data_IF_417138640015
#
_entry.id   IF_417138640015
#
_cell.length_a   1.000
_cell.length_b   1.000
_cell.length_c   1.000
_cell.angle_alpha   90.00
_cell.angle_beta   90.00
_cell.angle_gamma   90.00
#
_symmetry.space_group_name_H-M   'P 1'
#
loop_
_entity.id
_entity.type
_entity.pdbx_description
1 polymer ?
#
# COMPACT_ATOMS: atom_id res chain seq x y z
N UNK A 1 4.58 6.82 23.77
CA UNK A 1 5.62 6.91 24.20
C UNK A 1 5.97 5.68 25.11
N UNK A 2 4.87 4.75 25.62
CA UNK A 2 4.61 4.06 26.28
C UNK A 2 5.29 2.85 25.06
N UNK A 3 4.91 2.79 23.79
CA UNK A 3 4.90 1.78 22.89
C UNK A 3 6.06 1.79 22.40
N UNK A 4 7.27 2.95 22.58
CA UNK A 4 8.77 2.55 22.21
C UNK A 4 9.24 1.80 23.42
N UNK A 5 8.86 2.04 24.38
CA UNK A 5 9.36 1.21 26.09
C UNK A 5 8.99 -0.08 25.84
N UNK A 6 7.74 -0.30 25.06
CA UNK A 6 7.84 -1.89 24.76
C UNK A 6 8.72 -2.67 23.76
N UNK A 7 9.21 -1.85 22.59
CA UNK A 7 9.56 -2.49 21.32
C UNK A 7 11.14 -3.10 21.56
N UNK A 8 11.62 -1.62 22.82
CA UNK A 8 13.33 -2.02 23.13
C UNK A 8 13.33 -2.76 23.77
N UNK A 9 14.20 -3.96 23.00
CA UNK A 9 14.59 -5.22 23.72
C UNK A 9 15.44 -4.92 25.18
N UNK A 10 16.57 -4.36 25.10
CA UNK A 10 17.67 -3.70 25.85
C UNK A 10 17.30 -3.56 27.12
N UNK A 11 18.21 -3.88 28.03
CA UNK A 11 18.53 -3.25 29.56
C UNK A 11 18.12 -1.84 29.82
N UNK A 12 17.24 -1.32 30.20
CA UNK A 12 16.96 -0.35 30.34
C UNK A 12 18.44 1.02 31.32
N UNK A 13 18.41 0.13 32.26
CA UNK A 13 19.65 0.29 33.35
C UNK A 13 21.04 -0.21 32.63
N UNK A 14 21.45 -0.25 31.50
CA UNK A 14 22.50 -0.66 30.81
C UNK A 14 22.78 0.34 29.36
N UNK A 15 21.70 1.15 28.92
CA UNK A 15 21.49 1.45 28.04
C UNK A 15 22.35 3.42 27.98
N UNK A 16 22.79 3.65 27.06
CA UNK A 16 23.34 5.25 26.81
C UNK A 16 22.04 6.27 26.52
N UNK A 17 21.85 5.63 25.90
CA UNK A 17 20.33 6.36 24.59
C UNK A 17 19.45 5.49 24.79
N UNK A 18 18.38 6.00 25.47
CA UNK A 18 17.02 5.13 25.16
C UNK A 18 16.28 5.16 23.96
N UNK A 19 15.82 3.91 23.76
CA UNK A 19 15.06 3.69 22.36
C UNK A 19 13.66 5.18 21.69
N UNK A 20 13.43 5.94 22.86
CA UNK A 20 12.85 6.98 22.97
C UNK A 20 13.79 8.08 22.06
N UNK A 21 14.79 8.27 22.21
CA UNK A 21 15.46 9.16 21.83
C UNK A 21 16.36 8.89 20.35
N UNK A 22 16.95 7.44 20.37
CA UNK A 22 17.06 6.89 18.96
C UNK A 22 16.10 6.89 17.58
N UNK A 23 14.46 6.51 17.98
CA UNK A 23 13.32 6.75 17.37
C UNK A 23 13.22 8.39 16.86
N UNK A 24 13.12 9.21 17.96
CA UNK A 24 13.05 10.47 17.40
C UNK A 24 14.13 11.07 16.70
N UNK A 25 15.46 10.51 16.93
CA UNK A 25 16.63 11.48 16.35
C UNK A 25 16.45 10.71 14.61
N UNK A 26 16.15 9.49 14.86
CA UNK A 26 16.02 8.99 13.61
C UNK A 26 15.08 9.34 12.39
N UNK A 27 13.97 9.41 13.27
CA UNK A 27 12.65 9.93 12.33
C UNK A 27 13.14 11.57 11.99
N UNK A 28 13.39 11.85 13.00
CA UNK A 28 13.73 13.59 12.53
C UNK A 28 14.81 13.57 11.13
N UNK A 29 15.81 12.72 11.43
CA UNK A 29 16.97 12.86 10.36
C UNK A 29 16.22 12.34 8.72
N UNK A 30 15.00 11.17 8.98
CA UNK A 30 14.55 11.17 7.87
C UNK A 30 13.26 12.05 7.08
N UNK A 31 12.96 13.08 8.03
CA UNK A 31 12.40 14.15 7.71
C UNK A 31 13.35 15.05 7.18
N UNK A 32 14.57 15.27 7.54
CA UNK A 32 15.34 16.35 6.71
C UNK A 32 16.79 15.55 5.95
N UNK A 33 15.94 14.57 4.99
CA UNK A 33 16.59 14.36 4.15
C UNK A 33 17.78 13.27 4.23
N UNK A 34 17.88 12.87 5.48
CA UNK A 34 19.29 12.00 5.93
C UNK A 34 18.73 10.13 5.10
N UNK A 35 19.72 9.81 4.94
CA UNK A 35 19.32 8.13 4.13
C UNK A 35 20.03 7.10 4.66
N UNK A 36 21.57 7.51 5.29
CA UNK A 36 22.13 6.73 5.63
C UNK A 36 22.20 6.78 7.46
N UNK A 37 23.13 6.06 7.74
CA UNK A 37 22.77 5.85 9.45
C UNK A 37 23.77 6.84 10.06
N UNK A 38 25.39 7.07 9.39
CA UNK A 38 25.87 8.27 8.99
C UNK A 38 25.25 9.58 9.32
N UNK A 39 24.23 10.01 8.24
CA UNK A 39 23.79 11.12 8.10
C UNK A 39 22.71 11.31 9.16
N UNK A 40 22.43 10.31 9.37
CA UNK A 40 21.32 10.35 10.49
C UNK A 40 22.43 10.73 12.07
N UNK A 41 23.52 9.99 12.33
CA UNK A 41 24.21 10.48 13.10
C UNK A 41 24.98 12.13 13.15
N UNK A 42 25.03 12.36 11.88
CA UNK A 42 25.71 13.93 11.55
C UNK A 42 24.48 14.49 12.03
N UNK A 43 22.84 14.60 11.68
CA UNK A 43 22.33 14.84 11.71
C UNK A 43 21.68 15.81 13.15
N UNK A 44 21.78 14.37 13.90
CA UNK A 44 21.75 14.43 15.41
C UNK A 44 23.15 15.31 16.64
N UNK A 45 24.19 14.97 15.86
CA UNK A 45 25.37 16.13 16.16
C UNK A 45 24.85 17.52 15.93
N UNK A 46 24.80 17.64 14.66
CA UNK A 46 24.90 19.22 14.37
C UNK A 46 23.35 19.55 14.75
N UNK A 47 22.47 19.15 14.80
CA UNK A 47 20.84 19.52 15.24
C UNK A 47 20.83 19.23 16.79
N UNK A 48 21.82 19.46 17.69
CA UNK A 48 21.71 18.71 19.48
C UNK A 48 20.64 19.43 20.31
N UNK A 49 20.55 21.23 20.04
CA UNK A 49 20.11 22.22 20.31
C UNK A 49 18.00 21.80 20.18
N UNK A 50 18.40 21.95 18.95
CA UNK A 50 16.76 21.04 18.46
C UNK A 50 16.39 20.07 19.24
N UNK A 51 17.26 18.76 19.44
CA UNK A 51 16.62 17.86 20.22
C UNK A 51 16.79 18.38 21.58
N UNK A 52 17.66 18.93 22.08
CA UNK A 52 17.17 19.42 23.57
C UNK A 52 15.81 19.64 23.79
N UNK A 53 14.37 20.42 22.92
CA UNK A 53 13.80 21.03 23.03
C UNK A 53 12.72 19.59 23.28
N UNK A 54 13.01 18.47 23.11
CA UNK A 54 12.20 17.52 23.31
C UNK A 54 13.19 16.22 24.43
N UNK A 55 14.17 16.92 24.63
CA UNK A 55 14.91 15.73 25.39
C UNK A 55 16.10 16.83 26.33
N UNK A 56 15.76 17.42 27.18
CA UNK A 56 16.57 18.40 27.47
C UNK A 56 17.78 18.09 28.51
N UNK A 57 17.79 16.73 28.79
CA UNK A 57 19.22 16.24 29.66
C UNK A 57 20.03 15.57 28.53
N UNK A 58 19.91 15.95 27.19
CA UNK A 58 20.60 15.40 26.05
C UNK A 58 22.44 15.66 25.85
N UNK A 59 23.56 15.02 26.34
CA UNK A 59 24.48 15.28 26.69
C UNK A 59 25.43 15.02 25.56
N UNK A 60 25.01 13.51 24.91
CA UNK A 60 25.93 13.23 23.70
C UNK A 60 24.72 12.40 22.84
N UNK A 61 25.03 12.43 21.14
CA UNK A 61 24.08 11.84 20.51
C UNK A 61 24.66 10.53 20.56
N UNK A 62 23.78 9.59 19.92
CA UNK A 62 23.83 8.23 19.11
C UNK A 62 24.90 8.30 17.79
N UNK A 63 25.90 7.37 17.87
CA UNK A 63 26.30 7.02 16.59
C UNK A 63 26.10 7.04 15.43
N UNK A 64 26.56 6.53 14.72
CA UNK A 64 25.70 5.50 13.58
C UNK A 64 25.59 4.02 13.52
N UNK A 65 26.51 3.13 14.22
CA UNK A 65 26.65 2.20 15.04
C UNK A 65 25.77 1.67 15.92
N UNK A 66 25.38 2.47 16.97
CA UNK A 66 24.44 2.92 17.72
C UNK A 66 23.20 3.01 17.09
N UNK A 67 22.67 3.64 15.96
CA UNK A 67 21.10 3.48 15.27
C UNK A 67 21.11 2.53 14.90
N UNK A 68 22.32 1.97 13.94
CA UNK A 68 22.37 0.70 13.59
C UNK A 68 22.19 -0.38 13.92
N UNK A 69 22.53 -0.78 15.21
CA UNK A 69 22.34 -1.66 15.97
C UNK A 69 21.22 -1.83 16.36
N UNK A 70 20.35 -0.90 16.93
CA UNK A 70 19.58 -0.35 17.49
C UNK A 70 18.22 -1.01 16.61
N UNK A 71 18.31 -0.95 15.78
CA UNK A 71 17.19 -0.97 14.49
C UNK A 71 17.42 -2.59 13.76
N UNK A 72 18.49 -3.18 13.93
CA UNK A 72 18.82 -4.67 13.98
C UNK A 72 18.19 -5.55 15.24
N UNK A 73 18.19 -4.86 16.30
CA UNK A 73 17.76 -5.77 17.39
C UNK A 73 16.02 -5.79 17.57
N UNK A 74 15.80 -4.11 17.29
CA UNK A 74 13.88 -4.16 17.29
C UNK A 74 13.20 -5.58 16.46
N UNK A 75 12.76 -6.59 17.26
CA UNK A 75 11.67 -7.36 16.56
C UNK A 75 10.75 -6.41 15.23
N UNK A 76 10.91 -6.76 14.42
CA UNK A 76 9.97 -6.07 13.42
C UNK A 76 8.84 -6.23 13.37
N UNK A 77 7.87 -7.47 13.61
CA UNK A 77 6.69 -7.52 14.45
C UNK A 77 6.13 -6.25 15.02
N UNK A 78 7.10 -6.23 16.11
CA UNK A 78 6.50 -5.17 17.45
C UNK A 78 6.58 -3.83 17.16
N UNK A 79 7.85 -3.55 16.14
CA UNK A 79 7.52 -2.11 15.61
C UNK A 79 6.29 -1.87 14.95
N UNK A 80 5.88 -2.93 13.68
CA UNK A 80 4.95 -2.91 13.32
C UNK A 80 3.62 -3.09 13.70
N UNK A 81 3.31 -3.60 15.09
CA UNK A 81 2.75 -3.80 15.38
C UNK A 81 1.58 -1.78 16.34
N UNK A 82 3.13 -1.43 16.52
CA UNK A 82 2.98 0.43 17.23
C UNK A 82 2.62 1.11 16.04
N UNK A 83 3.17 0.60 14.57
CA UNK A 83 2.68 1.54 13.75
C UNK A 83 1.40 1.31 13.20
N UNK A 84 0.72 0.26 12.88
CA UNK A 84 -0.38 0.03 12.65
C UNK A 84 -1.61 0.47 13.94
N UNK A 85 -0.87 0.69 15.15
CA UNK A 85 -2.04 0.98 16.19
C UNK A 85 -1.76 2.63 15.84
N UNK A 86 -0.60 3.17 15.54
CA UNK A 86 -0.70 4.52 14.84
C UNK A 86 -1.26 4.70 13.39
N UNK A 87 -1.15 4.33 12.67
CA UNK A 87 -1.67 4.49 11.70
C UNK A 87 -3.32 4.25 11.57
N UNK A 88 -3.74 3.42 12.20
CA UNK A 88 -5.45 3.39 13.09
C UNK A 88 -5.83 4.60 13.71
N UNK A 89 -5.04 5.16 14.45
CA UNK A 89 -5.39 6.06 14.80
C UNK A 89 -4.75 7.81 14.05
N UNK A 90 -4.09 7.97 12.77
CA UNK A 90 -4.40 8.52 11.98
C UNK A 90 -5.59 8.35 11.26
N UNK A 91 -6.01 7.34 11.04
CA UNK A 91 -7.25 7.19 10.17
C UNK A 91 -8.78 8.02 11.09
N UNK A 92 -8.59 7.98 12.15
CA UNK A 92 -9.27 8.65 12.62
C UNK A 92 -10.89 7.61 12.94
N UNK A 93 -11.64 8.14 13.45
CA UNK A 93 -13.08 7.88 13.37
C UNK A 93 -14.03 7.14 12.51
N UNK A 94 -13.83 5.99 11.91
CA UNK A 94 -15.61 5.86 11.13
C UNK A 94 -16.36 6.96 11.93
N UNK A 95 -17.37 7.34 10.73
CA UNK A 95 -18.86 7.85 10.88
C UNK A 95 -19.46 6.77 11.60
N UNK A 96 -19.97 6.31 12.35
CA UNK A 96 -20.90 5.31 13.51
C UNK A 96 -21.68 4.87 12.49
N UNK A 97 -22.39 3.92 11.51
CA UNK A 97 -23.44 3.41 11.06
C UNK A 97 -24.66 4.11 11.74
N UNK A 98 -24.48 4.08 12.73
CA UNK A 98 -25.57 4.68 13.32
C UNK A 98 -25.78 6.90 13.36
N UNK A 99 -24.33 7.48 12.60
CA UNK A 99 -24.60 8.55 12.73
C UNK A 99 -24.89 8.38 11.22
N UNK A 100 -25.09 7.53 10.08
CA UNK A 100 -25.76 7.71 8.86
C UNK A 100 -27.33 7.99 8.95
N UNK A 101 -27.74 9.13 8.03
CA UNK A 101 -29.17 9.08 8.34
C UNK A 101 -29.01 8.72 6.95
N UNK A 102 -29.94 7.10 7.15
CA UNK A 102 -30.14 6.37 5.85
C UNK A 102 -31.56 6.82 5.25
N UNK A 103 -32.46 8.01 5.46
CA UNK A 103 -33.08 8.17 5.09
C UNK A 103 -33.15 9.01 3.63
N UNK A 104 -31.38 9.91 3.54
CA UNK A 104 -31.23 10.76 2.76
C UNK A 104 -30.23 9.75 1.80
N UNK A 105 -30.29 8.19 2.02
CA UNK A 105 -29.55 7.56 1.13
C UNK A 105 -31.19 7.53 0.13
N UNK A 106 -30.46 7.96 -1.02
CA UNK A 106 -30.93 7.43 -2.23
C UNK A 106 -30.11 7.01 -2.57
N UNK A 107 -30.30 5.53 -3.26
CA UNK A 107 -29.70 4.49 -4.68
C UNK A 107 -29.94 4.92 -5.82
N UNK A 108 -29.12 6.11 -6.21
CA UNK A 108 -29.58 6.43 -7.53
C UNK A 108 -28.67 7.86 -7.73
N UNK A 109 -28.08 7.60 -8.55
CA UNK A 109 -27.21 9.65 -9.15
C UNK A 109 -26.65 9.96 -8.35
N UNK A 110 -24.55 9.67 -8.42
CA UNK A 110 -24.22 11.24 -7.64
C UNK A 110 -23.92 11.03 -6.09
N UNK A 111 -24.26 10.53 -5.74
CA UNK A 111 -24.42 10.13 -4.05
C UNK A 111 -22.77 9.58 -3.75
N UNK A 112 -21.47 10.71 -2.95
CA UNK A 112 -20.86 10.21 -2.51
C UNK A 112 -20.49 8.99 -1.46
N UNK A 113 -22.12 8.20 -1.28
CA UNK A 113 -22.45 6.72 -0.47
C UNK A 113 -21.48 6.17 0.04
N UNK A 114 -20.62 5.64 -1.22
CA UNK A 114 -19.46 5.49 -1.04
C UNK A 114 -18.41 6.22 -0.23
N UNK A 115 -18.63 6.92 0.77
CA UNK A 115 -17.08 7.50 1.61
C UNK A 115 -16.04 5.97 1.69
N UNK A 116 -16.21 5.22 0.93
CA UNK A 116 -15.65 3.98 0.84
C UNK A 116 -13.89 4.15 0.90
N UNK A 117 -13.13 4.35 2.10
CA UNK A 117 -11.95 4.56 1.50
C UNK A 117 -11.24 3.49 0.73
N UNK A 118 -10.61 3.88 -0.33
CA UNK A 118 -10.05 2.95 -1.09
C UNK A 118 -8.64 2.61 -0.68
N UNK A 119 -8.25 1.22 0.08
CA UNK A 119 -7.40 0.25 0.25
C UNK A 119 -6.74 -0.24 -1.10
N UNK A 120 -5.74 0.04 -1.46
CA UNK A 120 -4.43 -0.46 -2.58
C UNK A 120 -3.67 -1.78 -1.55
N UNK A 121 -3.81 -2.67 -2.21
CA UNK A 121 -2.42 -3.85 -1.65
C UNK A 121 -1.70 -4.09 -2.66
N UNK A 122 -0.38 -4.16 -2.46
CA UNK A 122 0.59 -4.10 -3.78
C UNK A 122 2.22 -4.63 -3.24
N UNK A 123 2.72 -5.36 -3.78
CA UNK A 123 4.22 -5.64 -3.74
C UNK A 123 5.32 -4.83 -3.98
N UNK A 124 6.27 -4.61 -3.54
CA UNK A 124 7.84 -4.15 -4.09
C UNK A 124 9.20 -4.61 -3.35
N UNK A 125 10.26 -5.07 -4.37
CA UNK A 125 11.07 -5.38 -4.17
C UNK A 125 12.05 -4.13 -3.65
N UNK A 126 12.74 -3.96 -2.29
CA UNK A 126 13.92 -3.24 -1.63
C UNK A 126 15.22 -3.73 -2.42
N UNK A 127 15.81 -2.87 -3.36
CA UNK A 127 16.99 -3.63 -3.96
C UNK A 127 18.31 -2.94 -3.27
N UNK A 128 18.62 -2.77 -2.28
CA UNK A 128 19.51 -2.21 -1.33
C UNK A 128 19.11 -2.84 -0.51
N UNK A 129 17.82 -3.75 0.30
CA UNK A 129 18.17 -4.57 1.51
C UNK A 129 18.48 -5.56 1.53
N UNK A 130 19.92 -6.44 1.61
CA UNK A 130 20.05 -7.47 2.13
C UNK A 130 20.12 -8.60 3.48
N UNK A 131 19.56 -8.66 3.87
CA UNK A 131 19.24 -10.08 4.67
C UNK A 131 19.70 -11.46 4.67
N UNK A 132 20.68 -11.39 4.42
CA UNK A 132 21.36 -13.02 4.00
C UNK A 132 21.42 -13.98 5.11
N UNK A 133 21.94 -13.31 6.39
CA UNK A 133 22.01 -14.00 7.55
C UNK A 133 20.82 -14.86 7.51
N UNK A 134 19.23 -14.02 7.78
CA UNK A 134 18.23 -14.22 8.44
C UNK A 134 17.60 -14.96 7.41
N UNK A 135 17.98 -14.84 6.02
CA UNK A 135 17.43 -15.99 4.89
C UNK A 135 17.78 -16.95 5.08
N UNK A 136 19.26 -17.33 5.34
CA UNK A 136 19.86 -18.55 5.83
C UNK A 136 19.37 -19.48 6.96
N UNK A 137 19.14 -18.43 7.77
CA UNK A 137 18.12 -19.13 9.18
C UNK A 137 17.07 -19.73 8.99
N UNK A 138 16.19 -18.40 8.33
CA UNK A 138 14.34 -19.13 7.60
C UNK A 138 14.85 -20.03 7.07
N UNK A 139 15.58 -20.72 6.15
CA UNK A 139 15.73 -21.64 5.02
C UNK A 139 16.43 -23.00 5.72
N UNK A 140 16.15 -22.89 7.24
CA UNK A 140 17.20 -24.09 7.83
C UNK A 140 18.65 -25.04 6.81
N UNK A 141 19.18 -23.40 5.92
CA UNK A 141 20.27 -24.42 6.10
C UNK A 141 20.41 -24.27 4.37
N UNK A 142 19.00 -24.57 3.73
CA UNK A 142 18.67 -25.25 2.33
C UNK A 142 18.97 -24.08 1.53
N UNK A 143 19.35 -22.65 1.94
CA UNK A 143 19.75 -21.42 1.18
C UNK A 143 21.34 -21.31 1.61
N UNK A 144 22.37 -20.93 0.74
CA UNK A 144 23.47 -20.70 0.06
C UNK A 144 23.86 -19.08 0.90
N UNK A 145 25.00 -18.68 1.52
CA UNK A 145 25.29 -17.47 2.13
C UNK A 145 25.05 -16.67 0.58
N UNK A 146 25.42 -17.42 -0.10
CA UNK A 146 25.87 -16.53 -1.03
C UNK A 146 24.09 -15.92 -2.01
N UNK A 147 23.50 -17.02 -2.35
CA UNK A 147 22.08 -16.93 -2.79
C UNK A 147 21.14 -16.32 -1.72
N UNK A 148 21.49 -16.44 -0.60
CA UNK A 148 20.94 -15.36 0.84
C UNK A 148 21.27 -13.70 0.13
N UNK A 149 22.53 -13.57 -0.21
CA UNK A 149 23.25 -12.58 -0.12
C UNK A 149 22.12 -11.92 -1.91
N UNK A 150 22.29 -12.50 -2.44
CA UNK A 150 21.37 -12.06 -3.88
C UNK A 150 19.58 -12.17 -3.84
N UNK A 151 19.31 -12.14 -2.72
CA UNK A 151 17.81 -12.27 -2.46
C UNK A 151 17.83 -11.02 -1.47
N UNK A 152 16.40 -10.34 -2.41
CA UNK A 152 16.22 -9.13 -2.27
C UNK A 152 14.88 -8.69 -0.98
N UNK A 153 14.90 -7.99 0.06
CA UNK A 153 13.33 -7.54 0.92
C UNK A 153 12.41 -7.62 -0.32
N UNK A 154 11.58 -8.32 -0.24
CA UNK A 154 10.10 -8.41 -0.75
C UNK A 154 9.05 -8.00 0.48
N UNK A 155 8.20 -6.61 0.49
CA UNK A 155 7.20 -6.06 1.07
C UNK A 155 6.12 -5.88 0.31
N UNK A 156 5.07 -6.30 0.73
CA UNK A 156 3.92 -6.22 0.31
C UNK A 156 2.92 -5.40 1.39
N UNK A 157 2.52 -4.06 0.43
CA UNK A 157 2.28 -3.08 1.77
C UNK A 157 0.17 -2.65 1.41
N UNK A 158 -0.53 -2.33 2.28
CA UNK A 158 -1.23 -1.34 2.17
C UNK A 158 -1.55 -0.34 2.60
N UNK A 159 -2.00 0.50 1.17
CA UNK A 159 -1.70 2.02 1.43
C UNK A 159 -3.63 2.61 1.10
N UNK A 160 -3.82 3.46 1.97
CA UNK A 160 -5.36 4.00 2.02
C UNK A 160 -5.01 5.10 1.12
N UNK A 161 -5.47 5.20 -0.36
CA UNK A 161 -5.30 5.89 -1.00
C UNK A 161 -6.07 7.61 -0.62
N UNK A 162 -6.83 7.61 -0.27
CA UNK A 162 -7.95 8.68 -0.24
C UNK A 162 -6.89 9.88 1.21
N UNK A 163 -6.45 9.01 2.07
CA UNK A 163 -5.54 9.47 3.20
C UNK A 163 -4.25 9.52 2.74
N UNK A 164 -3.57 8.92 1.83
CA UNK A 164 -2.00 8.91 1.54
C UNK A 164 -1.29 8.16 2.55
N UNK A 165 -2.03 7.31 3.27
CA UNK A 165 -1.75 6.98 4.39
C UNK A 165 -0.98 4.89 4.09
N UNK A 166 0.05 4.59 4.65
CA UNK A 166 0.26 3.52 4.99
C UNK A 166 -0.42 2.68 5.52
N UNK A 167 -0.84 1.66 5.74
CA UNK A 167 -1.46 1.18 7.14
C UNK A 167 -0.80 0.08 7.47
N UNK A 168 -0.34 -0.40 6.78
CA UNK A 168 0.86 -1.73 7.28
C UNK A 168 1.51 -1.98 6.12
N UNK A 169 2.28 -3.37 6.31
CA UNK A 169 3.44 -3.99 5.42
C UNK A 169 2.96 -5.52 6.38
N UNK A 170 3.46 -6.41 5.09
CA UNK A 170 4.15 -7.79 5.28
C UNK A 170 5.11 -7.81 4.68
N UNK A 171 6.13 -8.96 4.86
CA UNK A 171 7.41 -9.31 4.60
C UNK A 171 7.24 -10.69 3.80
N UNK A 172 7.31 -10.83 2.49
CA UNK A 172 7.10 -11.89 1.50
C UNK A 172 8.51 -12.76 1.72
N UNK A 173 8.46 -13.60 2.61
CA UNK A 173 9.54 -14.51 2.35
C UNK A 173 9.81 -15.55 1.21
N UNK A 174 10.97 -15.76 1.25
CA UNK A 174 12.21 -16.33 -0.03
C UNK A 174 11.05 -17.66 -0.70
N UNK A 175 10.35 -18.34 0.38
CA UNK A 175 9.85 -19.84 -0.27
C UNK A 175 8.41 -19.38 -0.76
N UNK A 176 7.87 -18.28 0.13
CA UNK A 176 6.16 -17.65 -0.23
C UNK A 176 6.01 -16.86 -1.47
N UNK A 177 5.03 -16.57 -2.21
CA UNK A 177 4.84 -15.33 -2.76
C UNK A 177 3.88 -14.41 -2.17
N UNK A 178 3.44 -13.41 -2.52
CA UNK A 178 2.62 -12.50 -2.39
C UNK A 178 1.04 -12.60 -1.64
N UNK A 179 0.88 -14.42 -2.07
CA UNK A 179 -0.48 -14.84 -2.10
C UNK A 179 0.01 -15.19 -0.65
N UNK A 180 0.76 -15.28 0.10
CA UNK A 180 0.70 -16.31 1.48
C UNK A 180 1.14 -14.84 2.36
N UNK A 181 1.37 -13.60 2.12
CA UNK A 181 1.79 -12.41 2.95
C UNK A 181 0.44 -11.77 2.45
N UNK A 182 -0.05 -11.44 1.41
CA UNK A 182 -1.22 -10.87 1.69
C UNK A 182 -2.68 -11.23 2.56
N UNK A 183 -2.84 -12.39 2.91
CA UNK A 183 -4.00 -12.83 4.05
C UNK A 183 -3.10 -12.50 5.70
N UNK A 184 -2.06 -12.48 5.78
CA UNK A 184 -1.78 -12.40 6.70
C UNK A 184 -1.37 -10.29 6.86
N UNK A 185 -1.37 -9.63 5.90
CA UNK A 185 -1.35 -8.59 5.67
C UNK A 185 -2.84 -8.22 5.92
N UNK A 186 -4.13 -8.93 5.58
CA UNK A 186 -5.15 -8.03 5.47
C UNK A 186 -5.78 -8.41 7.31
N UNK A 187 -5.19 -9.53 7.83
CA UNK A 187 -5.33 -10.16 9.49
C UNK A 187 -4.72 -8.94 10.11
N UNK A 188 -4.58 -7.84 9.63
CA UNK A 188 -3.30 -7.28 10.86
C UNK A 188 -3.82 -5.92 10.41
N UNK A 189 -4.35 -4.97 9.60
CA UNK A 189 -4.79 -4.27 9.36
C UNK A 189 -5.84 -3.78 9.59
N UNK A 190 -6.31 -2.35 9.46
CA UNK A 190 -7.83 -1.95 10.22
C UNK A 190 -8.07 -1.80 8.88
N UNK A 191 -9.05 -2.90 8.31
CA UNK A 191 -10.22 -2.89 7.49
C UNK A 191 -11.54 -2.57 7.71
N UNK A 192 -12.06 -2.13 7.41
CA UNK A 192 -13.60 -1.16 8.13
C UNK A 192 -14.67 -1.88 6.83
N UNK A 193 -15.58 -1.91 7.72
CA UNK A 193 -17.03 -2.03 6.38
C UNK A 193 -17.28 -0.64 5.65
N UNK A 194 -17.15 -1.31 4.34
CA UNK A 194 -17.41 -0.98 3.44
C UNK A 194 -16.18 -0.05 3.11
N UNK A 195 -15.11 -0.55 3.50
CA UNK A 195 -13.37 -0.22 2.59
C UNK A 195 -13.67 -0.83 0.94
N UNK A 196 -13.09 -0.25 -0.04
CA UNK A 196 -13.01 -1.17 -1.08
C UNK A 196 -11.48 -1.62 -1.13
N UNK A 197 -11.10 -2.65 -1.71
CA UNK A 197 -9.70 -3.48 -1.41
C UNK A 197 -9.59 -3.63 -2.75
N UNK A 198 -8.51 -2.68 -3.55
CA UNK A 198 -7.51 -3.70 -4.94
C UNK A 198 -6.04 -4.24 -4.69
N UNK A 199 -6.42 -5.15 -5.35
CA UNK A 199 -5.15 -5.90 -5.58
C UNK A 199 -4.80 -6.25 -6.74
N UNK A 200 -3.46 -5.97 -6.89
CA UNK A 200 -3.26 -6.57 -8.55
C UNK A 200 -3.75 -8.45 -9.24
N UNK A 201 -3.92 -8.66 -9.81
CA UNK A 201 -3.88 -10.58 -10.53
C UNK A 201 -3.27 -11.29 -9.70
N UNK A 202 -2.31 -11.16 -9.29
CA UNK A 202 -1.60 -12.56 -8.47
C UNK A 202 -2.22 -12.30 -7.31
N UNK A 203 -2.90 -11.54 -6.71
CA UNK A 203 -3.68 -11.57 -5.19
C UNK A 203 -5.07 -11.74 -5.70
N UNK A 204 -5.34 -12.14 -6.51
CA UNK A 204 -6.90 -12.67 -7.12
C UNK A 204 -7.14 -14.08 -6.79
N UNK A 205 -7.17 -14.08 -5.48
CA UNK A 205 -7.35 -15.63 -5.24
C UNK A 205 -8.68 -15.52 -4.15
N UNK A 206 -9.46 -17.15 -3.95
CA UNK A 206 -10.33 -17.19 -2.86
C UNK A 206 -10.60 -16.87 -1.75
N UNK A 207 -9.38 -17.29 -1.24
CA UNK A 207 -8.73 -17.30 -0.08
C UNK A 207 -8.99 -15.71 0.63
N UNK A 208 -8.12 -14.80 0.07
CA UNK A 208 -7.81 -13.44 -0.30
C UNK A 208 -9.00 -12.64 -0.10
N UNK A 209 -10.46 -13.27 -1.42
CA UNK A 209 -11.49 -12.49 -0.72
C UNK A 209 -12.37 -13.29 0.00
N UNK A 210 -12.12 -14.44 0.50
CA UNK A 210 -12.90 -14.91 1.73
C UNK A 210 -12.49 -13.95 2.95
N UNK A 211 -11.80 -13.58 3.41
CA UNK A 211 -10.73 -12.19 4.14
C UNK A 211 -11.08 -10.97 4.19
N UNK A 212 -11.68 -10.55 3.09
CA UNK A 212 -11.96 -9.33 2.65
C UNK A 212 -13.44 -9.27 3.05
N UNK A 213 -14.26 -10.12 2.44
CA UNK A 213 -15.75 -10.63 2.40
C UNK A 213 -15.74 -10.68 4.41
N UNK A 214 -14.90 -11.32 5.24
CA UNK A 214 -15.15 -11.61 6.68
C UNK A 214 -15.08 -10.42 7.39
N UNK A 215 -14.23 -8.99 6.72
CA UNK A 215 -13.83 -7.76 7.52
C UNK A 215 -15.07 -6.53 6.78
N UNK A 216 -16.56 -7.67 6.02
CA UNK A 216 -17.34 -6.52 5.52
C UNK A 216 -17.08 -5.50 4.64
N UNK A 217 -15.63 -5.71 4.02
CA UNK A 217 -15.67 -4.91 3.00
C UNK A 217 -15.64 -5.30 1.21
N UNK A 218 -15.73 -4.50 0.60
CA UNK A 218 -15.99 -4.45 -0.11
C UNK A 218 -14.32 -5.43 -1.33
N UNK A 219 -14.43 -5.40 -2.93
CA UNK A 219 -13.38 -6.24 -3.48
C UNK A 219 -13.52 -5.51 -4.87
N UNK A 220 -12.22 -5.15 -5.64
CA UNK A 220 -12.18 -4.98 -7.10
C UNK A 220 -10.80 -5.79 -7.08
N UNK A 221 -10.99 -6.64 -8.22
CA UNK A 221 -9.42 -7.58 -8.42
C UNK A 221 -9.79 -7.41 -9.55
N UNK A 222 -8.35 -7.71 -10.28
CA UNK A 222 -7.73 -7.66 -12.04
C UNK A 222 -7.74 -9.37 -11.93
N UNK A 223 -8.29 -10.06 -13.15
CA UNK A 223 -8.41 -11.73 -13.55
C UNK A 223 -7.38 -11.40 -14.89
N UNK A 224 -6.39 -12.48 -14.20
CA UNK A 224 -5.49 -12.60 -15.57
C UNK A 224 -5.13 -14.19 -15.96
N UNK A 225 -4.02 -14.26 -16.18
CA UNK A 225 -3.89 -16.17 -16.93
C UNK A 225 -3.78 -17.15 -16.03
N UNK A 226 -3.74 -16.55 -14.70
CA UNK A 226 -3.54 -17.24 -13.52
C UNK A 226 -5.03 -17.72 -12.85
N UNK A 227 -6.55 -17.36 -13.55
CA UNK A 227 -7.52 -17.55 -13.43
C UNK A 227 -8.20 -17.69 -15.10
N UNK A 228 -7.50 -18.28 -15.98
CA UNK A 228 -8.08 -18.37 -17.84
C UNK A 228 -9.12 -19.05 -17.93
N UNK A 229 -9.55 -19.86 -17.31
CA UNK A 229 -11.04 -20.58 -17.37
C UNK A 229 -12.24 -18.96 -16.70
N UNK A 230 -11.59 -18.55 -15.85
CA UNK A 230 -12.64 -17.18 -15.57
C UNK A 230 -11.96 -16.28 -16.38
N UNK A 231 -10.84 -15.86 -16.42
CA UNK A 231 -10.76 -14.33 -17.84
C UNK A 231 -11.68 -14.90 -18.96
N UNK A 232 -11.14 -15.90 -19.63
CA UNK A 232 -12.01 -16.81 -20.68
C UNK A 232 -13.52 -16.50 -20.96
N UNK A 233 -14.25 -16.82 -19.74
CA UNK A 233 -15.59 -16.61 -19.96
C UNK A 233 -16.36 -14.88 -20.01
N UNK A 234 -15.30 -14.19 -18.82
CA UNK A 234 -15.60 -13.05 -18.83
C UNK A 234 -15.35 -12.30 -20.07
N UNK A 235 -14.62 -12.17 -20.83
CA UNK A 235 -13.98 -12.08 -22.30
C UNK A 235 -14.98 -12.42 -23.58
N UNK A 236 -15.13 -13.74 -23.36
CA UNK A 236 -16.15 -14.32 -23.94
C UNK A 236 -18.01 -13.19 -23.77
N UNK A 237 -18.31 -13.16 -22.86
CA UNK A 237 -19.60 -12.47 -21.98
C UNK A 237 -19.63 -11.04 -22.47
N UNK A 238 -18.51 -10.41 -22.67
CA UNK A 238 -18.27 -9.09 -22.96
C UNK A 238 -18.22 -8.53 -24.34
N UNK A 239 -17.87 -9.63 -24.95
CA UNK A 239 -17.87 -9.08 -26.51
C UNK A 239 -18.77 -9.60 -27.21
N UNK A 240 -19.56 -10.35 -26.39
CA UNK A 240 -21.20 -10.59 -26.46
C UNK A 240 -21.82 -9.43 -26.34
N UNK A 241 -22.07 -8.73 -25.17
CA UNK A 241 -22.14 -7.72 -24.81
C UNK A 241 -22.51 -5.96 -25.76
N UNK A 242 -20.90 -6.73 -25.90
CA UNK A 242 -20.21 -5.09 -27.07
C UNK A 242 -21.59 -5.37 -28.02
N UNK A 243 -21.48 -6.68 -29.22
CA UNK A 243 -22.03 -6.85 -30.09
C UNK A 243 -23.63 -6.42 -29.84
N UNK A 244 -24.32 -7.11 -29.16
CA UNK A 244 -25.35 -6.90 -29.27
C UNK A 244 -25.94 -5.53 -28.91
N UNK A 245 -24.99 -4.27 -28.58
CA UNK A 245 -25.33 -2.87 -27.84
C UNK A 245 -26.55 -3.02 -27.13
N UNK A 246 -27.06 -3.63 -26.65
CA UNK A 246 -28.12 -3.34 -25.59
C UNK A 246 -27.87 -2.99 -24.02
N UNK A 247 -27.71 -1.74 -23.79
CA UNK A 247 -27.12 -1.42 -22.22
C UNK A 247 -29.31 -1.88 -21.62
N UNK A 248 -29.06 -3.05 -20.02
CA UNK A 248 -30.21 -2.95 -19.74
C UNK A 248 -29.69 -2.84 -18.50
N UNK A 249 -30.28 -3.35 -17.50
CA UNK A 249 -30.89 -3.07 -15.43
C UNK A 249 -29.27 -3.83 -15.46
N UNK A 250 -28.84 -4.86 -16.32
CA UNK A 250 -27.95 -5.91 -15.64
C UNK A 250 -26.21 -5.47 -16.16
N UNK A 251 -26.42 -4.42 -17.45
CA UNK A 251 -25.64 -4.15 -18.23
C UNK A 251 -25.06 -2.90 -18.64
N UNK A 252 -23.94 -2.40 -17.70
CA UNK A 252 -23.51 -0.56 -17.73
C UNK A 252 -22.33 -0.58 -18.61
N UNK A 253 -22.64 0.49 -19.29
CA UNK A 253 -21.13 1.14 -19.37
C UNK A 253 -20.79 2.51 -18.90
N UNK A 254 -19.68 2.52 -18.47
CA UNK A 254 -18.97 4.19 -18.91
C UNK A 254 -17.50 4.65 -19.53
N UNK A 255 -17.41 5.53 -19.37
CA UNK A 255 -16.52 5.79 -20.69
C UNK A 255 -15.85 7.24 -20.19
N UNK A 256 -14.45 7.16 -19.82
CA UNK A 256 -13.67 8.45 -19.38
C UNK A 256 -12.34 8.64 -20.03
N UNK A 257 -12.25 10.30 -20.88
CA UNK A 257 -11.05 10.37 -21.09
C UNK A 257 -10.42 11.17 -20.44
N UNK A 258 -9.09 11.22 -20.42
CA UNK A 258 -7.32 12.07 -19.68
C UNK A 258 -6.82 12.21 -20.68
N UNK A 259 -6.11 13.39 -20.21
CA UNK A 259 -5.21 13.89 -20.79
C UNK A 259 -3.95 14.35 -20.18
N UNK A 260 -2.34 13.60 -20.56
CA UNK A 260 -1.33 14.18 -19.42
C UNK A 260 -0.31 13.28 -19.66
N UNK A 261 0.76 14.41 -19.51
CA UNK A 261 1.80 13.18 -19.66
C UNK A 261 2.07 13.30 -21.70
N UNK A 262 1.90 13.99 -22.14
CA UNK A 262 1.57 13.74 -23.75
C UNK A 262 1.12 12.56 -24.31
N UNK A 263 0.05 11.97 -23.86
CA UNK A 263 -0.83 10.89 -24.07
C UNK A 263 -2.15 11.32 -24.21
N UNK A 264 -3.27 11.23 -24.68
CA UNK A 264 -4.79 10.82 -24.53
C UNK A 264 -4.92 9.35 -23.84
N UNK A 265 -5.65 9.16 -22.90
CA UNK A 265 -5.91 8.05 -22.25
C UNK A 265 -7.88 7.99 -22.25
N UNK A 266 -8.23 7.06 -23.19
CA UNK A 266 -9.60 6.73 -23.15
C UNK A 266 -9.93 5.27 -22.54
N UNK A 267 -10.60 5.14 -21.49
CA UNK A 267 -10.77 3.92 -20.75
C UNK A 267 -12.91 3.79 -20.72
N UNK A 268 -12.93 2.31 -21.46
CA UNK A 268 -13.67 2.34 -21.50
C UNK A 268 -14.47 1.13 -20.47
N UNK A 269 -15.13 1.04 -19.72
CA UNK A 269 -15.90 -0.03 -18.69
C UNK A 269 -16.92 -0.51 -19.19
N UNK A 270 -17.03 -1.91 -19.08
CA UNK A 270 -18.27 -2.69 -19.71
C UNK A 270 -18.56 -3.66 -18.49
N UNK A 271 -19.78 -3.38 -17.79
CA UNK A 271 -20.13 -4.39 -16.43
C UNK A 271 -20.79 -4.97 -16.48
N UNK A 272 -21.35 -5.97 -15.68
CA UNK A 272 -22.20 -6.89 -15.40
C UNK A 272 -23.04 -7.31 -14.24
N UNK A 273 -23.96 -7.38 -13.82
CA UNK A 273 -24.38 -7.51 -12.71
C UNK A 273 -25.19 -8.82 -12.23
N UNK A 274 -24.93 -9.51 -13.80
CA UNK A 274 -25.41 -11.09 -13.52
C UNK A 274 -23.98 -12.00 -13.80
N UNK A 275 -23.33 -12.69 -12.10
CA UNK A 275 -22.68 -13.42 -12.02
C UNK A 275 -22.64 -14.99 -12.67
N UNK A 276 -24.02 -15.22 -12.95
CA UNK A 276 -24.48 -16.03 -13.72
C UNK A 276 -24.26 -17.03 -14.43
N UNK A 277 -24.00 -16.18 -15.12
CA UNK A 277 -23.42 -16.01 -16.63
C UNK A 277 -22.08 -16.47 -16.54
N UNK A 278 -21.34 -16.65 -15.82
CA UNK A 278 -19.80 -17.07 -15.96
C UNK A 278 -19.90 -18.49 -15.31
N UNK A 279 -21.08 -19.19 -16.18
CA UNK A 279 -21.33 -20.38 -15.64
C UNK A 279 -20.77 -20.94 -14.60
N UNK A 280 -20.46 -22.10 -13.95
CA UNK A 280 -19.84 -22.23 -12.74
C UNK A 280 -18.84 -21.77 -11.59
N UNK A 281 -18.11 -20.89 -12.42
CA UNK A 281 -17.36 -20.48 -12.06
C UNK A 281 -16.86 -19.30 -10.93
N UNK A 282 -18.27 -18.68 -10.94
CA UNK A 282 -18.28 -17.67 -10.30
C UNK A 282 -18.75 -17.64 -8.63
N UNK A 283 -19.51 -19.12 -8.71
CA UNK A 283 -19.60 -19.69 -7.40
C UNK A 283 -18.40 -19.64 -5.95
N UNK A 284 -17.38 -19.90 -6.91
CA UNK A 284 -16.46 -19.71 -6.12
C UNK A 284 -15.54 -18.60 -5.11
N UNK A 285 -16.38 -17.55 -5.64
CA UNK A 285 -15.77 -16.07 -5.36
C UNK A 285 -16.82 -15.40 -4.73
N UNK A 286 -16.82 -15.28 -3.18
CA UNK A 286 -17.56 -14.91 -2.28
C UNK A 286 -18.18 -13.38 -2.57
N UNK A 287 -19.32 -13.17 -2.26
CA UNK A 287 -20.12 -12.30 -2.41
C UNK A 287 -19.52 -11.24 -3.80
N UNK A 288 -19.36 -12.34 -4.60
CA UNK A 288 -19.03 -11.51 -6.43
C UNK A 288 -20.80 -11.01 -6.82
N UNK A 289 -20.46 -9.31 -7.35
CA UNK A 289 -22.19 -9.03 -7.87
C UNK A 289 -21.58 -8.79 -9.06
N UNK A 290 -20.86 -8.23 -9.59
CA UNK A 290 -20.10 -7.13 -10.96
C UNK A 290 -18.75 -7.60 -11.04
N UNK A 291 -18.97 -8.31 -12.30
CA UNK A 291 -17.54 -8.57 -13.15
C UNK A 291 -17.37 -7.82 -14.54
N UNK A 292 -16.89 -7.53 -15.33
CA UNK A 292 -16.30 -6.76 -16.58
C UNK A 292 -15.01 -6.92 -16.90
N UNK A 293 -15.05 -5.92 -18.02
CA UNK A 293 -13.85 -5.33 -18.87
C UNK A 293 -13.57 -4.09 -18.65
N UNK A 294 -12.65 -4.00 -18.53
CA UNK A 294 -11.96 -2.41 -18.98
C UNK A 294 -11.37 -2.34 -20.15
N UNK A 295 -11.64 -1.45 -21.27
CA UNK A 295 -10.61 -1.50 -22.06
C UNK A 295 -9.93 0.22 -22.16
N UNK A 296 -8.55 0.10 -22.34
CA UNK A 296 -7.99 1.30 -22.41
C UNK A 296 -7.11 1.65 -23.89
N UNK A 297 -7.53 2.60 -24.39
CA UNK A 297 -7.25 3.37 -25.58
C UNK A 297 -5.80 4.16 -25.48
N UNK A 298 -4.76 4.42 -25.23
CA UNK A 298 -3.83 5.13 -25.09
C UNK A 298 -2.95 5.64 -26.40
N UNK A 299 -3.05 6.61 -26.45
CA UNK A 299 -2.76 7.67 -27.87
C UNK A 299 -1.75 8.14 -27.69
N UNK A 300 -0.40 8.21 -28.05
CA UNK A 300 0.93 9.02 -27.93
C UNK A 300 0.62 10.61 -28.97
N UNK A 301 -0.08 11.68 -28.22
CA UNK A 301 -0.36 12.86 -28.61
C UNK A 301 0.51 13.37 -30.12
N UNK A 302 1.60 13.14 -29.98
CA UNK A 302 3.02 13.27 -30.42
C UNK A 302 3.59 12.93 -32.05
N UNK A 303 3.40 11.38 -31.59
CA UNK A 303 3.25 10.19 -33.33
C UNK A 303 2.39 9.59 -33.26
N UNK A 304 0.96 9.82 -32.44
CA UNK A 304 -0.33 9.36 -33.25
C UNK A 304 -0.26 7.73 -32.89
N UNK A 305 0.70 7.16 -32.09
CA UNK A 305 0.62 5.75 -32.03
C UNK A 305 -0.23 5.61 -30.99
N UNK A 306 -1.22 4.73 -31.48
CA UNK A 306 -1.97 3.75 -30.58
C UNK A 306 -1.47 2.72 -29.83
N UNK A 307 -2.10 2.77 -28.36
CA UNK A 307 -1.73 1.24 -27.42
C UNK A 307 -3.32 0.89 -26.95
N UNK A 308 -3.29 -0.42 -27.05
CA UNK A 308 -4.49 -0.75 -26.60
C UNK A 308 -4.24 -2.23 -25.37
N UNK A 309 -4.83 -1.89 -24.68
CA UNK A 309 -5.14 -2.83 -23.54
C UNK A 309 -6.62 -3.41 -22.96
N UNK A 310 -6.52 -4.07 -22.27
CA UNK A 310 -7.87 -5.20 -21.67
C UNK A 310 -7.62 -5.40 -20.62
N UNK A 311 -8.71 -5.23 -19.59
CA UNK A 311 -8.24 -5.89 -18.16
C UNK A 311 -9.82 -6.23 -17.76
N UNK A 312 -9.60 -7.77 -17.07
CA UNK A 312 -10.89 -8.48 -17.04
C UNK A 312 -10.69 -7.89 -15.62
N UNK A 313 -12.16 -7.93 -15.06
CA UNK A 313 -11.77 -8.14 -13.28
C UNK A 313 -13.85 -8.71 -12.78
N UNK A 314 -13.70 -8.91 -11.75
CA UNK A 314 -14.29 -9.11 -10.68
C UNK A 314 -14.16 -8.37 -9.18
N UNK A 315 -15.64 -8.19 -8.97
CA UNK A 315 -15.99 -7.41 -7.80
C UNK A 315 -17.28 -7.99 -6.64
N UNK A 316 -17.10 -7.60 -5.50
CA UNK A 316 -18.28 -6.95 -4.66
C UNK A 316 -18.92 -6.46 -4.82
N UNK A 317 -18.89 -5.21 -5.15
CA UNK A 317 -19.21 -3.66 -6.00
C UNK A 317 -20.46 -3.90 -6.18
N UNK A 318 -21.78 -2.64 -6.15
CA UNK A 318 -22.74 -2.86 -7.20
C UNK A 318 -22.39 -2.94 -8.74
N UNK A 319 -23.23 -2.92 -9.41
CA UNK A 319 -23.16 -2.43 -10.81
C UNK A 319 -22.61 -1.32 -11.19
N UNK A 320 -21.89 -0.43 -11.07
CA UNK A 320 -21.62 0.88 -11.63
C UNK A 320 -20.31 1.02 -12.56
N UNK A 321 -20.15 1.02 -13.88
CA UNK A 321 -18.54 0.82 -14.01
C UNK A 321 -18.27 2.64 -14.01
N UNK A 322 -18.22 3.60 -13.57
CA UNK A 322 -17.90 4.91 -13.37
C UNK A 322 -16.84 4.41 -12.10
N UNK A 323 -17.72 4.08 -10.83
CA UNK A 323 -17.57 3.83 -9.83
C UNK A 323 -15.76 2.68 -9.94
N UNK A 324 -16.33 1.53 -10.36
CA UNK A 324 -15.19 0.92 -11.13
C UNK A 324 -13.90 1.40 -11.76
N UNK A 325 -14.25 2.59 -13.05
CA UNK A 325 -12.71 3.34 -13.00
C UNK A 325 -12.36 4.32 -12.58
N UNK A 326 -13.09 5.27 -11.43
CA UNK A 326 -12.64 5.47 -10.41
C UNK A 326 -11.33 4.56 -9.53
N UNK A 327 -12.16 3.10 -9.30
CA UNK A 327 -10.92 2.38 -7.89
C UNK A 327 -9.97 1.71 -8.82
N UNK A 328 -10.27 1.88 -9.68
CA UNK A 328 -9.00 1.01 -10.93
C UNK A 328 -7.93 2.32 -11.29
N UNK A 329 -8.14 3.15 -11.20
CA UNK A 329 -7.29 4.59 -11.29
C UNK A 329 -6.46 4.46 -9.73
N UNK A 330 -7.66 4.08 -8.48
CA UNK A 330 -6.93 4.45 -7.19
C UNK A 330 -5.98 3.48 -6.59
N UNK A 331 -6.16 2.64 -7.76
CA UNK A 331 -5.02 1.35 -7.38
C UNK A 331 -3.47 1.98 -7.40
N UNK A 332 -3.51 2.41 -8.79
CA UNK A 332 -1.76 3.26 -9.57
C UNK A 332 -1.65 4.62 -8.62
N UNK A 333 -2.57 4.32 -7.47
CA UNK A 333 -2.18 5.60 -6.26
C UNK A 333 -1.06 5.18 -5.47
N UNK A 334 -0.97 3.20 -5.22
CA UNK A 334 0.12 3.00 -4.36
C UNK A 334 1.19 2.73 -5.38
N UNK A 335 1.37 2.55 -6.78
CA UNK A 335 2.50 3.13 -7.31
C UNK A 335 3.03 4.34 -7.35
N UNK A 336 2.44 5.09 -7.78
CA UNK A 336 2.94 6.94 -7.59
C UNK A 336 2.84 7.57 -6.38
N UNK A 337 1.97 7.18 -5.31
CA UNK A 337 1.99 7.86 -3.90
C UNK A 337 2.60 7.35 -2.85
N UNK A 338 3.08 6.05 -3.01
CA UNK A 338 3.46 5.01 -2.19
C UNK A 338 5.00 5.03 -2.56
N UNK A 339 5.27 3.90 -3.31
CA UNK A 339 6.53 3.24 -3.77
C UNK A 339 7.58 4.04 -4.60
N UNK A 340 6.80 5.31 -5.79
CA UNK A 340 7.80 5.79 -6.00
C UNK A 340 8.06 6.97 -5.58
N UNK A 341 7.26 7.50 -4.37
CA UNK A 341 8.03 8.17 -3.31
C UNK A 341 8.82 7.65 -2.46
N UNK A 342 8.74 6.59 -2.09
CA UNK A 342 10.09 5.65 -1.43
C UNK A 342 11.10 5.85 -1.64
N UNK A 343 11.16 5.40 -3.67
CA UNK A 343 12.47 4.93 -4.37
C UNK A 343 12.98 6.48 -4.60
N UNK A 344 12.17 7.60 -4.97
CA UNK A 344 12.89 9.03 -5.65
C UNK A 344 12.99 9.66 -4.18
N UNK A 345 11.87 9.75 -3.67
CA UNK A 345 12.23 10.71 -2.66
C UNK A 345 12.96 10.23 -1.14
N UNK A 346 12.79 8.82 -0.98
CA UNK A 346 13.74 8.64 0.46
C UNK A 346 14.81 7.52 -0.05
N UNK A 347 14.86 7.55 -1.17
CA UNK A 347 16.09 6.61 -1.85
C UNK A 347 16.33 5.43 -1.62
N UNK A 348 14.99 4.85 -0.81
CA UNK A 348 14.73 3.35 -0.55
C UNK A 348 15.78 1.98 -1.01
N UNK A 349 15.49 2.14 -2.24
CA UNK A 349 16.33 1.21 -3.11
C UNK A 349 17.86 1.21 -3.14
N UNK A 350 18.43 2.59 -2.79
CA UNK A 350 20.00 2.88 -2.79
C UNK A 350 20.62 2.30 -1.18
N UNK A 351 19.49 2.17 -0.28
CA UNK A 351 19.46 1.97 1.15
C UNK A 351 20.54 0.73 1.62
N UNK A 352 21.81 0.91 1.68
CA UNK A 352 22.04 -0.60 2.04
C UNK A 352 21.66 -0.76 3.65
N UNK A 353 20.85 -1.46 4.24
CA UNK A 353 20.43 -1.84 5.20
C UNK A 353 20.47 -3.15 5.41
N UNK A 354 20.40 -3.89 6.74
CA UNK A 354 20.76 -5.45 6.68
C UNK A 354 20.10 -5.61 8.04
N UNK A 355 19.73 -6.73 7.98
CA UNK A 355 19.05 -7.60 8.90
C UNK A 355 17.55 -6.75 9.49
N UNK A 356 17.13 -7.00 10.54
CA UNK A 356 15.72 -6.23 10.68
C UNK A 356 15.36 -4.56 10.11
N UNK A 357 16.86 -4.16 10.53
CA UNK A 357 16.64 -2.54 9.75
C UNK A 357 16.12 -2.14 8.87
N UNK A 358 16.38 -2.95 8.03
CA UNK A 358 15.87 -2.72 6.51
C UNK A 358 14.45 -2.68 6.55
N UNK A 359 13.24 -3.61 7.16
CA UNK A 359 12.29 -3.51 6.55
C UNK A 359 11.54 -2.35 8.32
N UNK A 360 12.58 -2.78 9.24
CA UNK A 360 12.03 -1.34 10.36
C UNK A 360 12.38 0.09 9.70
N UNK A 361 13.20 0.26 8.87
CA UNK A 361 13.70 1.53 8.17
C UNK A 361 12.65 2.09 7.24
N UNK A 362 12.14 0.71 6.31
CA UNK A 362 11.18 1.29 5.28
C UNK A 362 9.80 1.43 6.10
N UNK A 363 9.49 0.93 7.80
CA UNK A 363 8.48 1.42 8.11
C UNK A 363 8.41 2.68 8.70
N UNK A 364 9.82 3.33 9.36
CA UNK A 364 9.53 4.63 9.17
C UNK A 364 9.72 5.78 8.46
N UNK A 365 10.15 5.43 6.95
CA UNK A 365 10.08 6.13 5.73
C UNK A 365 8.59 6.46 5.81
N UNK A 366 7.93 5.20 5.36
CA UNK A 366 6.19 5.14 5.03
C UNK A 366 5.49 5.98 6.35
N UNK A 367 5.66 6.17 7.92
CA UNK A 367 5.21 6.89 8.69
C UNK A 367 5.56 8.52 8.44
N UNK A 368 7.02 8.16 8.22
CA UNK A 368 7.68 10.32 7.50
C UNK A 368 6.64 10.38 6.53
N UNK A 369 6.72 9.56 5.30
CA UNK A 369 6.00 9.66 4.17
C UNK A 369 4.45 10.28 3.99
N UNK A 370 3.85 9.43 5.26
CA UNK A 370 2.23 9.71 5.33
C UNK A 370 2.08 11.18 6.43
N UNK A 371 3.34 11.50 7.18
CA UNK A 371 3.18 12.88 8.36
C UNK A 371 3.14 14.05 7.39
N UNK A 372 4.45 13.70 6.02
CA UNK A 372 4.66 14.91 5.19
C UNK A 372 3.52 15.23 3.96
N UNK A 373 2.79 13.64 3.51
CA UNK A 373 2.05 14.37 2.44
C UNK A 373 0.57 14.92 3.30
N UNK A 374 0.37 14.42 4.47
CA UNK A 374 -0.32 15.13 5.30
C UNK A 374 -0.39 16.50 6.21
N UNK A 375 0.81 16.98 6.41
CA UNK A 375 1.53 18.16 6.74
C UNK A 375 0.95 19.19 5.90
N UNK A 376 0.20 20.11 5.97
CA UNK A 376 -0.38 21.78 5.25
C UNK A 376 0.69 22.39 5.28
N UNK A 377 1.20 22.66 3.87
CA UNK A 377 2.78 23.76 4.21
C UNK A 377 1.50 25.04 3.57
N UNK A 378 2.47 26.43 4.14
CA UNK A 378 1.31 27.35 3.18
C UNK A 378 1.59 27.83 1.66
N UNK A 379 2.13 26.80 1.31
CA UNK A 379 1.79 26.50 -0.38
C UNK A 379 1.42 24.77 -0.63
N UNK A 380 0.04 24.69 -1.12
CA UNK A 380 -0.63 23.76 -1.07
C UNK A 380 0.16 22.64 -2.05
N UNK A 381 0.88 23.07 -2.91
CA UNK A 381 1.46 22.71 -3.91
C UNK A 381 2.34 22.31 -3.87
N UNK A 382 3.22 22.07 -2.27
CA UNK A 382 4.74 22.11 -1.88
C UNK A 382 5.01 20.27 -1.89
N UNK A 383 5.79 19.75 -2.98
CA UNK A 383 6.13 18.64 -3.05
C UNK A 383 6.71 17.63 -1.87
N UNK A 384 6.67 16.84 -1.94
CA UNK A 384 7.47 16.03 -0.51
C UNK A 384 8.39 15.94 -0.20
N UNK A 385 9.60 16.00 -1.17
CA UNK A 385 10.97 16.43 -1.31
C UNK A 385 11.33 17.61 -1.14
N UNK A 386 10.09 18.69 -1.45
CA UNK A 386 10.80 20.49 -0.77
C UNK A 386 10.32 20.46 0.76
N UNK A 387 9.24 19.69 0.96
CA UNK A 387 9.02 19.75 2.42
C UNK A 387 10.28 19.37 2.84
N UNK A 388 10.54 18.13 2.91
CA UNK A 388 11.87 17.37 3.66
C UNK A 388 12.97 18.76 3.62
N UNK A 389 13.55 19.07 2.52
CA UNK A 389 14.43 20.10 2.49
C UNK A 389 14.20 21.35 3.28
N UNK A 390 12.96 21.73 3.59
CA UNK A 390 12.59 23.37 4.48
C UNK A 390 12.73 22.22 6.17
N UNK A 391 11.87 21.48 6.44
CA UNK A 391 12.15 20.53 7.80
C UNK A 391 13.71 20.61 8.71
#
# INVERSE_FOLDING_TARGET
SEAIDTIDPREKNKVTYSGKLIMLVTLSGVFCDCQSWNDIADFARYKKDFLRRFIPDLETTPSHDTLRRFFCIIKTERLESCYREWACNMRGDSPSIEDCDWSKVQIGEGNDLYTNRHIAIDGKTICGAINADKLVQESAGKITKEQAASAKLHIVSAFLSDMSLSLGQERVSIKENEIVAIPKLLDDIDIRQGDVVTIDALGTQKKIVEKIAEKQADYLLEVKDNHLKLRENIENDAEYLLISGRENDFIKRAEETTEGHGFMVTRTCISCSEPSRLGFCYRDWKNLRTYGIIKTEKINIATGEIQNEKHCFISSLVNNPELILKYKRKHWAVENGLHWQLDVTFNEDDGRKMMNSAQNFSTLTKMALTILKNYQDEDKKTSVNRKRKKA
#
